data_IF_299439265498
#
_entry.id   IF_299439265498
#
_cell.length_a   1.000
_cell.length_b   1.000
_cell.length_c   1.000
_cell.angle_alpha   90.00
_cell.angle_beta   90.00
_cell.angle_gamma   90.00
#
_symmetry.space_group_name_H-M   'P 1'
#
loop_
_entity.id
_entity.type
_entity.pdbx_description
1 polymer ?
#
# COMPACT_ATOMS: atom_id res chain seq x y z
N UNK A 1 -13.55 8.93 13.15
CA UNK A 1 -13.46 7.09 12.52
C UNK A 1 -12.18 6.60 12.64
N UNK A 2 -12.35 5.24 12.83
CA UNK A 2 -10.73 4.81 13.30
C UNK A 2 -10.35 3.73 11.65
N UNK A 3 -9.05 3.54 11.46
CA UNK A 3 -8.58 2.53 10.64
C UNK A 3 -9.38 1.46 10.90
N UNK A 4 -9.56 1.25 9.73
CA UNK A 4 -10.66 -0.62 10.37
C UNK A 4 -9.88 -2.05 9.74
N UNK A 5 -8.67 -2.31 10.83
CA UNK A 5 -7.94 -2.66 10.58
C UNK A 5 -7.98 -4.18 10.68
N UNK A 6 -8.90 -4.55 10.93
CA UNK A 6 -9.33 -6.23 10.69
C UNK A 6 -10.11 -6.19 9.57
N UNK A 7 -10.49 -5.47 8.76
CA UNK A 7 -11.12 -6.06 7.33
C UNK A 7 -10.13 -5.52 6.34
N UNK A 8 -9.04 -5.02 6.81
CA UNK A 8 -7.68 -4.24 5.51
C UNK A 8 -6.86 -5.44 5.81
N UNK A 9 -6.53 -6.00 7.19
CA UNK A 9 -5.56 -7.35 7.17
C UNK A 9 -6.64 -8.82 6.26
N UNK A 10 -7.54 -8.79 6.69
CA UNK A 10 -8.76 -9.56 6.06
C UNK A 10 -8.99 -9.54 4.33
N UNK A 11 -8.75 -8.51 3.70
CA UNK A 11 -8.23 -7.82 2.68
C UNK A 11 -7.20 -8.34 1.76
N UNK A 12 -6.53 -7.60 2.33
CA UNK A 12 -4.62 -7.92 1.90
C UNK A 12 -4.47 -9.85 1.81
N UNK A 13 -5.12 -10.41 3.08
CA UNK A 13 -4.67 -11.34 2.90
C UNK A 13 -5.29 -12.46 1.91
N UNK A 14 -6.29 -12.20 1.41
CA UNK A 14 -7.35 -12.88 0.58
C UNK A 14 -6.19 -12.88 -1.03
N UNK A 15 -5.67 -11.89 -1.43
CA UNK A 15 -4.37 -12.18 -2.23
C UNK A 15 -3.62 -13.39 -2.14
N UNK A 16 -3.32 -13.93 -0.84
CA UNK A 16 -2.18 -15.44 -0.58
C UNK A 16 -2.89 -15.94 -0.49
N UNK A 17 -4.03 -16.66 -0.52
CA UNK A 17 -5.04 -17.76 -0.57
C UNK A 17 -4.46 -18.72 -1.25
N UNK A 18 -3.84 -18.39 -2.51
CA UNK A 18 -2.82 -19.26 -3.48
C UNK A 18 -1.35 -18.92 -3.83
N UNK A 19 -1.16 -18.04 -2.83
CA UNK A 19 0.40 -17.96 -3.01
C UNK A 19 0.85 -18.40 -1.96
N UNK A 20 1.63 -19.62 -2.80
CA UNK A 20 2.97 -20.27 -1.33
C UNK A 20 4.03 -19.56 -1.06
N UNK A 21 5.04 -18.64 -1.64
CA UNK A 21 6.11 -18.11 -1.27
C UNK A 21 5.84 -16.73 -2.18
N UNK A 22 6.54 -16.09 -1.39
CA UNK A 22 6.86 -14.28 -1.88
C UNK A 22 7.53 -14.46 -3.05
N UNK A 23 8.17 -13.10 -4.09
CA UNK A 23 7.84 -12.07 -3.53
C UNK A 23 5.70 -11.90 -4.19
N UNK A 24 5.20 -11.50 -3.65
CA UNK A 24 3.38 -11.00 -4.03
C UNK A 24 3.79 -10.44 -5.49
N UNK A 25 3.09 -10.99 -6.94
CA UNK A 25 3.13 -10.58 -8.02
C UNK A 25 1.65 -9.34 -7.78
N UNK A 26 2.28 -8.20 -7.58
CA UNK A 26 1.88 -6.73 -7.47
C UNK A 26 1.07 -6.15 -8.40
N UNK A 27 2.06 -6.52 -9.61
CA UNK A 27 1.36 -6.05 -11.16
C UNK A 27 0.49 -6.82 -11.15
N UNK A 28 -0.18 -7.86 -11.52
CA UNK A 28 -0.92 -9.09 -11.74
C UNK A 28 -2.39 -8.58 -11.08
N UNK A 29 -1.77 -8.62 -9.75
CA UNK A 29 -2.95 -8.19 -8.56
C UNK A 29 -3.38 -6.52 -8.94
N UNK A 30 -3.11 -5.59 -9.49
CA UNK A 30 -2.97 -4.50 -9.56
C UNK A 30 -3.95 -3.89 -10.69
N UNK A 31 -3.53 -5.19 -12.17
CA UNK A 31 -4.54 -5.70 -13.09
C UNK A 31 -6.27 -6.10 -13.14
N UNK A 32 -5.75 -7.26 -12.11
CA UNK A 32 -6.92 -8.08 -11.47
C UNK A 32 -7.80 -6.78 -10.93
N UNK A 33 -7.57 -5.74 -10.09
CA UNK A 33 -8.40 -4.75 -9.84
C UNK A 33 -9.04 -3.65 -10.70
N UNK A 34 -7.76 -2.67 -11.55
CA UNK A 34 -8.08 -2.04 -12.19
C UNK A 34 -7.31 -2.27 -13.49
N UNK A 35 -7.82 -1.07 -14.39
CA UNK A 35 -5.96 -0.80 -15.69
C UNK A 35 -5.81 -0.02 -15.38
N UNK A 36 -4.70 -0.45 -15.51
CA UNK A 36 -2.86 -0.01 -15.02
C UNK A 36 -2.17 0.61 -16.61
N UNK A 37 -2.10 1.75 -16.40
CA UNK A 37 -1.58 2.58 -17.82
C UNK A 37 -0.17 3.02 -16.82
N UNK A 38 0.96 3.23 -18.52
CA UNK A 38 2.44 3.60 -18.39
C UNK A 38 2.29 5.22 -18.38
N UNK A 39 2.62 5.55 -18.26
CA UNK A 39 2.87 7.34 -18.21
C UNK A 39 4.08 7.79 -17.92
N UNK A 40 4.56 8.98 -18.36
CA UNK A 40 5.50 9.71 -17.47
C UNK A 40 5.40 11.73 -17.62
N UNK A 41 4.08 11.58 -17.25
CA UNK A 41 3.51 12.73 -16.38
C UNK A 41 3.98 13.32 -15.46
N UNK A 42 5.14 14.29 -15.37
CA UNK A 42 6.24 14.75 -13.90
C UNK A 42 5.36 14.84 -12.64
N UNK A 43 3.89 14.96 -12.45
CA UNK A 43 3.01 15.05 -11.40
C UNK A 43 2.63 13.68 -10.68
N UNK A 44 3.26 12.74 -11.47
CA UNK A 44 2.95 11.15 -10.51
C UNK A 44 4.53 10.57 -10.31
N UNK A 45 4.71 11.28 -9.37
CA UNK A 45 6.33 10.24 -9.38
C UNK A 45 6.41 9.08 -9.80
N UNK A 46 5.69 7.88 -9.07
CA UNK A 46 5.82 6.71 -9.08
C UNK A 46 4.25 6.09 -9.17
N UNK A 47 2.89 6.02 -8.60
CA UNK A 47 1.98 5.35 -9.17
C UNK A 47 0.55 6.27 -8.25
N UNK A 48 -0.02 6.30 -9.09
CA UNK A 48 -1.48 7.40 -8.78
C UNK A 48 -2.56 6.75 -9.13
N UNK A 49 -3.77 6.22 -8.44
CA UNK A 49 -5.15 5.47 -8.53
C UNK A 49 -5.51 6.72 -9.06
N UNK A 50 -7.10 6.91 -10.11
CA UNK A 50 -7.76 8.18 -10.30
C UNK A 50 -9.01 7.12 -10.56
N UNK A 51 -10.44 7.58 -10.34
CA UNK A 51 -11.39 6.84 -9.89
C UNK A 51 -12.46 7.31 -10.71
N UNK A 52 -13.06 6.81 -11.94
CA UNK A 52 -14.39 7.34 -12.67
C UNK A 52 -15.66 7.04 -11.97
N UNK A 53 -16.14 8.14 -11.10
CA UNK A 53 -17.37 7.67 -10.38
C UNK A 53 -18.19 7.16 -11.11
N UNK A 54 -18.81 7.86 -12.30
CA UNK A 54 -19.59 7.43 -12.97
C UNK A 54 -20.17 5.99 -13.49
N UNK A 55 -19.00 5.22 -13.84
CA UNK A 55 -18.18 4.06 -14.30
C UNK A 55 -18.21 3.19 -13.27
N UNK A 56 -17.75 3.27 -12.44
CA UNK A 56 -16.85 2.58 -11.08
C UNK A 56 -15.72 2.45 -11.55
N UNK A 57 -14.66 2.83 -12.38
CA UNK A 57 -13.48 2.61 -13.44
C UNK A 57 -12.66 2.83 -12.66
N UNK A 58 -11.75 1.57 -11.75
CA UNK A 58 -10.50 2.20 -11.01
C UNK A 58 -9.38 1.97 -12.30
N UNK A 59 -8.12 3.43 -12.13
CA UNK A 59 -7.45 3.38 -13.46
C UNK A 59 -6.09 3.49 -12.54
N UNK A 60 -5.07 2.95 -12.37
CA UNK A 60 -4.27 2.93 -11.76
C UNK A 60 -2.58 3.74 -12.65
N UNK A 61 -2.30 4.64 -12.88
CA UNK A 61 -1.12 5.36 -13.77
C UNK A 61 0.42 4.79 -12.92
N UNK A 62 0.92 4.47 -13.80
CA UNK A 62 2.23 3.93 -13.15
C UNK A 62 3.34 5.07 -14.14
N UNK A 63 4.11 5.70 -13.03
CA UNK A 63 5.22 6.14 -13.72
C UNK A 63 6.33 5.32 -14.22
N UNK A 64 6.72 5.29 -15.75
CA UNK A 64 7.72 4.26 -16.36
C UNK A 64 9.04 4.50 -15.93
N UNK A 65 9.29 5.55 -15.55
CA UNK A 65 10.44 5.86 -14.67
C UNK A 65 10.49 6.20 -13.52
N UNK A 66 9.94 5.25 -12.34
CA UNK A 66 9.46 4.85 -10.86
C UNK A 66 10.95 4.11 -10.89
N UNK A 67 11.35 4.31 -8.95
CA UNK A 67 12.62 3.24 -9.14
C UNK A 67 11.59 2.46 -8.08
N UNK A 68 12.33 0.82 -8.88
CA UNK A 68 11.56 -0.01 -9.01
C UNK A 68 11.15 -0.77 -7.34
N UNK A 69 12.53 -0.41 -6.44
CA UNK A 69 11.54 -0.70 -4.78
C UNK A 69 10.44 0.27 -4.09
N UNK A 70 10.63 1.40 -4.85
CA UNK A 70 9.65 2.02 -4.54
C UNK A 70 8.19 1.44 -5.04
N UNK A 71 7.87 1.42 -6.48
CA UNK A 71 7.38 1.05 -7.34
C UNK A 71 5.81 0.27 -6.92
N UNK A 72 7.03 -1.11 -6.03
CA UNK A 72 5.77 -1.97 -5.86
C UNK A 72 5.13 -1.42 -4.45
N UNK A 73 5.57 -0.66 -3.57
CA UNK A 73 4.85 -0.27 -2.55
C UNK A 73 3.73 0.72 -2.86
N UNK A 74 4.39 1.47 -3.63
CA UNK A 74 2.97 2.68 -3.93
C UNK A 74 2.07 1.57 -4.99
N UNK A 75 2.15 0.87 -6.08
CA UNK A 75 1.75 0.10 -6.11
C UNK A 75 0.17 -0.62 -5.37
N UNK A 76 1.06 -1.30 -4.55
CA UNK A 76 0.18 -1.89 -3.37
C UNK A 76 -0.73 -1.10 -2.59
N UNK A 77 -0.29 0.14 -2.36
CA UNK A 77 -1.11 1.38 -1.65
C UNK A 77 -2.31 1.58 -2.45
N UNK A 78 -2.51 2.07 -4.37
CA UNK A 78 -3.03 2.08 -4.49
C UNK A 78 -4.29 1.09 -4.98
N UNK A 79 -3.64 -0.11 -5.09
CA UNK A 79 -4.18 -1.40 -4.87
C UNK A 79 -5.25 -1.04 -3.78
N UNK A 80 -4.58 -0.91 -2.77
CA UNK A 80 -5.46 -0.91 -1.16
C UNK A 80 -6.95 0.30 -1.28
N UNK A 81 -6.66 1.26 -1.90
CA UNK A 81 -7.80 2.16 -1.84
C UNK A 81 -8.85 1.40 -2.73
N UNK A 82 -8.75 1.01 -3.51
CA UNK A 82 -9.63 0.13 -4.74
C UNK A 82 -10.21 -1.34 -4.05
N UNK A 83 -9.61 -2.15 -3.28
CA UNK A 83 -9.98 -3.14 -2.79
C UNK A 83 -11.04 -2.85 -1.18
N UNK A 84 -10.42 -1.70 -0.57
CA UNK A 84 -11.14 -1.08 0.33
C UNK A 84 -12.34 -0.39 0.29
N UNK A 85 -12.55 0.17 -0.87
CA UNK A 85 -13.65 0.91 -0.91
C UNK A 85 -13.55 2.32 -1.16
N UNK A 86 -12.29 2.50 -0.62
CA UNK A 86 -11.84 4.19 -0.46
C UNK A 86 -12.64 5.34 -1.25
N UNK A 87 -12.41 4.95 -2.26
CA UNK A 87 -13.18 5.76 -3.23
C UNK A 87 -14.85 5.82 -3.20
N UNK A 88 -15.81 5.03 -2.88
CA UNK A 88 -16.99 4.94 -2.42
C UNK A 88 -17.23 5.53 -0.80
N UNK A 89 -16.46 5.60 -0.05
CA UNK A 89 -16.76 6.07 1.35
C UNK A 89 -16.95 7.25 1.13
N UNK A 90 -15.25 8.03 0.33
CA UNK A 90 -15.03 9.37 0.36
C UNK A 90 -16.01 9.75 -0.47
N UNK A 91 -16.93 9.58 -1.38
CA UNK A 91 -18.14 9.88 -2.28
C UNK A 91 -19.40 10.07 -1.15
N UNK A 92 -19.79 8.87 -0.67
CA UNK A 92 -20.93 9.32 0.46
C UNK A 92 -20.41 10.50 1.31
N UNK A 93 -19.07 10.07 1.98
CA UNK A 93 -19.00 11.15 2.97
C UNK A 93 -19.19 12.43 2.42
N UNK A 94 -18.92 12.79 1.53
CA UNK A 94 -18.80 13.95 0.60
C UNK A 94 -20.36 14.32 0.34
N UNK A 95 -20.82 13.60 0.00
CA UNK A 95 -22.61 13.79 -0.70
C UNK A 95 -23.28 13.85 0.55
N UNK A 96 -23.02 13.11 2.00
CA UNK A 96 -23.55 13.47 3.08
C UNK A 96 -23.20 14.88 3.67
N UNK A 97 -22.47 15.24 3.30
CA UNK A 97 -22.02 16.70 4.53
C UNK A 97 -21.88 17.96 3.17
N UNK A 98 -22.31 17.07 2.03
CA UNK A 98 -22.51 18.57 0.64
C UNK A 98 -21.66 19.63 0.27
N UNK A 99 -20.23 18.36 0.58
CA UNK A 99 -18.86 19.11 0.42
C UNK A 99 -18.36 18.86 -0.88
N UNK A 100 -18.43 19.80 -1.80
CA UNK A 100 -17.77 19.84 -3.22
C UNK A 100 -16.82 19.34 -3.75
N UNK A 101 -16.99 18.26 -4.41
CA UNK A 101 -15.85 17.28 -4.98
C UNK A 101 -15.95 17.31 -6.46
N UNK A 102 -14.34 17.40 -7.03
CA UNK A 102 -14.15 16.96 -8.18
C UNK A 102 -14.85 15.37 -8.49
N UNK A 103 -14.90 15.31 -9.65
CA UNK A 103 -15.46 13.90 -9.90
C UNK A 103 -14.29 12.80 -10.20
N UNK A 104 -12.66 14.00 -10.18
CA UNK A 104 -11.55 13.11 -10.02
C UNK A 104 -10.44 13.09 -9.03
N UNK A 105 -10.52 11.96 -8.46
CA UNK A 105 -9.80 11.37 -6.99
C UNK A 105 -8.17 11.83 -6.66
N UNK A 106 -7.33 12.15 -8.14
CA UNK A 106 -6.35 12.70 -7.75
C UNK A 106 -6.34 14.12 -6.62
N UNK A 107 -7.11 14.95 -6.57
CA UNK A 107 -6.92 16.26 -5.94
C UNK A 107 -7.75 16.22 -4.58
N UNK A 108 -8.16 15.63 -3.70
CA UNK A 108 -8.73 15.38 -2.64
C UNK A 108 -7.97 15.92 -1.71
N UNK A 109 -7.10 16.02 -1.81
CA UNK A 109 -5.49 15.98 -0.57
C UNK A 109 -5.48 17.44 -0.10
N UNK A 110 -6.71 18.45 -0.98
CA UNK A 110 -6.34 19.77 -0.85
C UNK A 110 -7.80 20.19 -0.05
N UNK A 111 -8.63 19.08 0.11
CA UNK A 111 -10.23 19.32 0.71
C UNK A 111 -9.67 19.70 1.78
N UNK A 112 -10.14 20.54 3.03
CA UNK A 112 -9.86 20.45 4.51
C UNK A 112 -10.92 19.93 5.05
N UNK A 113 -12.15 19.87 4.85
CA UNK A 113 -13.00 19.10 5.64
C UNK A 113 -12.72 17.59 5.41
N UNK A 114 -12.40 17.34 4.56
CA UNK A 114 -12.34 15.63 4.12
C UNK A 114 -10.66 15.22 4.70
N UNK A 115 -9.94 16.15 4.71
CA UNK A 115 -8.60 15.34 5.56
C UNK A 115 -8.29 14.31 6.42
N UNK A 116 -9.28 14.73 7.88
CA UNK A 116 -9.39 13.83 8.80
C UNK A 116 -9.90 12.39 8.29
N UNK A 117 -10.92 12.31 7.28
CA UNK A 117 -11.28 11.07 6.65
C UNK A 117 -9.80 10.81 5.68
N UNK A 118 -9.45 11.10 4.92
CA UNK A 118 -8.25 10.74 4.14
C UNK A 118 -7.22 10.53 4.45
N UNK A 119 -6.64 10.86 5.59
CA UNK A 119 -5.70 9.97 7.01
C UNK A 119 -6.15 9.06 7.12
N UNK A 120 -7.02 8.66 7.52
CA UNK A 120 -7.64 7.25 8.20
C UNK A 120 -7.29 6.35 6.83
N UNK A 121 -7.77 6.78 5.94
CA UNK A 121 -7.87 6.12 4.47
C UNK A 121 -6.20 5.43 4.24
N UNK A 122 -5.56 6.54 3.62
CA UNK A 122 -4.16 6.69 3.31
C UNK A 122 -3.87 5.70 4.73
N UNK A 123 -3.67 5.81 5.65
CA UNK A 123 -3.13 4.66 7.01
C UNK A 123 -3.90 3.40 6.62
N UNK A 124 -4.73 3.21 6.41
CA UNK A 124 -5.49 1.97 5.63
C UNK A 124 -4.87 1.10 4.75
N UNK A 125 -4.81 1.98 3.55
CA UNK A 125 -3.98 1.71 2.44
C UNK A 125 -2.62 1.51 2.80
N UNK A 126 -1.60 1.79 3.93
CA UNK A 126 -0.61 1.75 4.29
C UNK A 126 -0.62 0.70 4.43
N UNK A 127 -1.37 -0.04 5.65
CA UNK A 127 -1.21 -1.25 6.38
C UNK A 127 -1.82 -2.47 4.89
N UNK A 128 -2.70 -2.51 4.18
CA UNK A 128 -3.05 -2.63 3.14
C UNK A 128 -1.99 -3.43 2.37
N UNK A 129 -0.85 -2.27 2.11
CA UNK A 129 0.28 -2.45 1.15
C UNK A 129 1.45 -3.32 2.30
N UNK A 130 1.63 -2.75 3.55
CA UNK A 130 2.67 -3.66 4.10
C UNK A 130 1.98 -5.36 4.53
N UNK A 131 0.90 -5.58 4.77
CA UNK A 131 0.48 -6.63 4.59
C UNK A 131 0.39 -7.49 3.75
N UNK A 132 0.33 -7.16 2.41
CA UNK A 132 0.18 -7.55 0.99
C UNK A 132 1.42 -8.08 0.57
N UNK A 133 2.47 -7.06 0.91
CA UNK A 133 3.96 -7.23 0.49
C UNK A 133 4.45 -8.02 1.35
N UNK A 134 4.58 -8.20 2.66
CA UNK A 134 5.21 -8.54 4.13
C UNK A 134 4.09 -9.15 4.57
N UNK A 135 3.39 -10.37 4.58
CA UNK A 135 2.58 -10.67 5.19
C UNK A 135 2.84 -11.37 6.62
N UNK A 136 2.46 -10.96 7.80
CA UNK A 136 3.12 -11.70 9.27
C UNK A 136 3.30 -13.47 8.91
N UNK A 137 2.76 -13.81 8.25
CA UNK A 137 3.53 -15.64 7.89
C UNK A 137 4.18 -15.65 7.28
N UNK A 138 4.76 -14.79 7.00
CA UNK A 138 6.28 -15.12 6.26
C UNK A 138 7.50 -14.06 6.62
N UNK A 139 7.34 -13.31 7.90
CA UNK A 139 8.05 -12.28 8.50
C UNK A 139 8.69 -13.65 9.81
N UNK A 140 10.27 -13.20 9.76
CA UNK A 140 10.60 -13.81 11.02
C UNK A 140 11.72 -12.81 11.75
N UNK A 141 12.40 -13.29 12.76
CA UNK A 141 12.96 -12.66 13.35
C UNK A 141 14.28 -12.70 12.69
N UNK A 142 15.35 -12.34 12.20
CA UNK A 142 16.61 -12.25 12.06
C UNK A 142 17.66 -12.19 13.21
N UNK A 143 18.28 -13.37 12.46
CA UNK A 143 19.67 -13.37 13.40
C UNK A 143 20.68 -12.65 13.04
N UNK A 144 21.13 -12.80 11.81
CA UNK A 144 22.24 -11.98 12.03
C UNK A 144 22.24 -10.92 10.53
N UNK A 145 23.35 -10.29 10.13
CA UNK A 145 22.88 -9.53 8.74
C UNK A 145 22.58 -10.06 7.60
N UNK A 146 23.48 -11.20 7.02
CA UNK A 146 22.53 -12.23 6.18
C UNK A 146 21.23 -12.73 5.90
N UNK A 147 20.56 -13.00 6.83
CA UNK A 147 19.40 -13.81 7.15
C UNK A 147 18.78 -11.87 7.03
N UNK A 148 18.67 -11.26 7.24
CA UNK A 148 17.91 -9.66 7.47
C UNK A 148 17.80 -9.59 5.99
N UNK A 149 19.13 -9.89 5.17
CA UNK A 149 19.44 -9.38 3.35
C UNK A 149 18.25 -10.57 2.41
N UNK A 150 18.76 -11.73 3.41
CA UNK A 150 18.06 -12.55 3.11
C UNK A 150 16.18 -12.67 2.78
N UNK A 151 15.70 -12.52 3.85
CA UNK A 151 14.18 -12.11 3.92
C UNK A 151 14.03 -10.96 3.04
N UNK A 152 14.57 -9.61 3.35
CA UNK A 152 14.41 -9.33 2.09
C UNK A 152 14.34 -9.49 0.78
N UNK A 153 15.40 -9.50 0.39
CA UNK A 153 15.47 -10.19 -1.02
C UNK A 153 14.24 -11.18 -1.63
N UNK A 154 13.85 -11.85 -0.59
CA UNK A 154 12.29 -13.11 -0.75
C UNK A 154 11.29 -12.38 -0.76
N UNK A 155 11.21 -11.42 -0.01
CA UNK A 155 10.05 -10.40 0.04
C UNK A 155 10.24 -9.64 -1.58
N UNK A 156 11.04 -9.30 -1.79
CA UNK A 156 11.16 -8.02 -3.03
C UNK A 156 10.86 -6.64 -2.13
N UNK A 157 11.43 -6.32 -1.34
CA UNK A 157 11.25 -4.95 -0.77
C UNK A 157 12.38 -4.05 -0.19
N UNK A 158 12.17 -3.06 0.38
CA UNK A 158 13.64 -2.24 0.53
C UNK A 158 13.68 -2.34 1.95
N UNK A 159 14.86 -2.06 2.64
CA UNK A 159 15.79 -2.40 3.88
C UNK A 159 14.75 -1.75 5.06
N UNK A 160 14.35 -0.67 4.62
CA UNK A 160 13.23 0.69 5.32
C UNK A 160 12.45 0.03 5.68
N UNK A 161 11.70 0.08 4.81
CA UNK A 161 10.37 -1.20 4.48
C UNK A 161 10.26 -2.27 5.86
N UNK A 162 11.21 -3.06 5.26
CA UNK A 162 11.32 -4.40 6.09
C UNK A 162 11.83 -4.08 7.69
N UNK A 163 12.70 -3.21 7.85
CA UNK A 163 12.95 -2.69 9.22
C UNK A 163 11.69 -2.28 9.98
N UNK A 164 10.42 -1.03 9.27
CA UNK A 164 9.28 -0.54 9.96
C UNK A 164 8.40 -1.89 10.35
N UNK A 165 8.15 -2.36 9.26
CA UNK A 165 7.20 -4.03 9.18
C UNK A 165 7.86 -5.10 10.37
N UNK A 166 9.18 -5.39 10.33
CA UNK A 166 8.71 -5.78 11.60
C UNK A 166 8.86 -5.61 13.10
N UNK A 167 9.33 -3.90 13.17
CA UNK A 167 9.20 -3.25 14.73
C UNK A 167 7.41 -2.90 14.83
N UNK A 168 6.36 -2.89 14.10
CA UNK A 168 5.06 -2.71 13.46
C UNK A 168 4.37 -4.25 14.02
N UNK A 169 5.10 -5.36 13.41
CA UNK A 169 4.45 -6.26 13.66
C UNK A 169 5.02 -7.09 15.26
N UNK A 170 5.86 -6.42 15.86
CA UNK A 170 6.45 -6.80 17.13
C UNK A 170 7.58 -8.13 17.22
N UNK A 171 8.11 -8.50 16.16
CA UNK A 171 8.79 -9.52 16.21
C UNK A 171 10.42 -9.23 16.38
N UNK A 172 10.77 -8.01 16.01
CA UNK A 172 12.22 -7.14 16.55
C UNK A 172 11.68 -6.05 16.42
N UNK A 173 12.34 -5.02 17.06
CA UNK A 173 12.42 -3.62 17.13
C UNK A 173 13.66 -2.89 16.23
N UNK A 174 13.42 -2.02 15.92
CA UNK A 174 14.11 -1.08 14.83
C UNK A 174 15.61 -1.25 15.29
N UNK A 175 15.88 -1.20 16.72
CA UNK A 175 17.31 -0.77 17.62
C UNK A 175 18.03 -1.92 17.17
N UNK A 176 17.08 -3.06 18.09
CA UNK A 176 17.92 -4.43 17.78
C UNK A 176 18.03 -4.76 16.13
N UNK A 177 17.22 -4.34 15.14
CA UNK A 177 17.82 -4.65 13.72
C UNK A 177 19.14 -3.62 13.26
N UNK A 178 18.72 -2.99 13.73
CA UNK A 178 20.19 -1.60 13.12
C UNK A 178 21.32 -2.65 14.52
N UNK A 179 21.54 -3.27 15.49
CA UNK A 179 22.33 -3.72 16.23
C UNK A 179 23.09 -4.74 15.29
N UNK A 180 22.19 -5.71 14.32
CA UNK A 180 22.04 -6.60 13.90
C UNK A 180 22.69 -6.44 12.61
N UNK A 181 22.23 -5.13 12.03
CA UNK A 181 23.22 -4.89 10.76
C UNK A 181 24.18 -3.89 10.73
N UNK A 182 24.37 -3.51 11.95
CA UNK A 182 26.15 -3.22 12.36
C UNK A 182 26.98 -3.96 12.91
N UNK A 183 26.74 -5.23 13.15
CA UNK A 183 27.22 -6.10 13.75
C UNK A 183 27.79 -6.41 15.13
N UNK A 184 26.65 -5.14 16.09
CA UNK A 184 26.82 -4.86 17.30
C UNK A 184 25.76 -6.26 17.95
#
# INVERSE_FOLDING_TARGET
MEPRCKLVLMRARNFHKNLIYPPVPVYDIARSVARVVYTNEPIIKDAACFYLYERKDPCIFVNMYADENRIHYTLAHEVGHIVLNHFEILNNFAGKYKIPINDKVFFWCDVPQIKPLLNILEREADIFAAELLMPVKWLYKPKNKTDFENLKDSLGVSSQALIIRLDETGIISRNAVNKILNGQ
#
